data_IF_344020101839
#
_entry.id   IF_344020101839
#
_cell.length_a   1.000
_cell.length_b   1.000
_cell.length_c   1.000
_cell.angle_alpha   90.00
_cell.angle_beta   90.00
_cell.angle_gamma   90.00
#
_symmetry.space_group_name_H-M   'P 1'
#
loop_
_entity.id
_entity.type
_entity.pdbx_description
1 polymer ?
#
# COMPACT_ATOMS: atom_id res chain seq x y z
N UNK A 1 23.04 -8.06 10.08
CA UNK A 1 22.18 -7.25 11.17
C UNK A 1 20.94 -6.68 11.00
N UNK A 2 19.95 -6.44 12.19
CA UNK A 2 18.34 -5.79 11.92
C UNK A 2 18.60 -3.82 12.36
N UNK A 3 18.54 -3.36 11.64
CA UNK A 3 18.18 -1.99 12.12
C UNK A 3 16.44 -1.69 12.43
N UNK A 4 16.05 -1.01 13.27
CA UNK A 4 14.89 -0.77 13.82
C UNK A 4 14.82 0.90 14.08
N UNK A 5 13.67 1.31 13.47
CA UNK A 5 12.93 2.25 13.62
C UNK A 5 11.36 2.57 13.95
N UNK A 6 10.80 3.66 14.34
CA UNK A 6 9.77 3.59 15.10
C UNK A 6 9.21 5.28 14.58
N UNK A 7 8.10 5.05 13.98
CA UNK A 7 7.73 6.27 13.81
C UNK A 7 5.93 6.34 14.40
N UNK A 8 5.49 7.54 14.85
CA UNK A 8 4.54 8.08 15.27
C UNK A 8 3.70 8.99 15.54
N UNK A 9 2.67 8.97 14.83
CA UNK A 9 1.76 10.05 14.39
C UNK A 9 0.52 10.14 14.77
N UNK A 10 -0.48 10.89 15.08
CA UNK A 10 -1.78 11.21 15.56
C UNK A 10 -2.79 10.28 14.51
N UNK A 11 -3.19 9.49 15.12
CA UNK A 11 -4.05 8.74 14.25
C UNK A 11 -5.28 9.26 13.28
N UNK A 12 -5.32 11.05 13.69
CA UNK A 12 -6.28 11.53 12.56
C UNK A 12 -5.69 11.82 11.56
N UNK A 13 -3.97 11.76 11.06
CA UNK A 13 -3.44 12.43 10.27
C UNK A 13 -3.14 11.38 9.37
N UNK A 14 -4.05 11.06 8.47
CA UNK A 14 -3.08 9.45 7.82
C UNK A 14 -2.06 9.92 6.64
N UNK A 15 -2.42 10.62 6.39
CA UNK A 15 -2.08 10.96 4.82
C UNK A 15 -0.33 11.52 5.40
N UNK A 16 -0.57 12.36 6.25
CA UNK A 16 1.23 12.34 6.70
C UNK A 16 1.84 10.36 7.16
N UNK A 17 1.14 10.12 7.67
CA UNK A 17 1.46 8.60 8.05
C UNK A 17 1.68 8.16 6.75
N UNK A 18 1.35 8.25 5.90
CA UNK A 18 1.46 7.55 4.38
C UNK A 18 2.60 7.99 3.53
N UNK A 19 2.76 9.23 3.66
CA UNK A 19 4.14 10.79 3.48
C UNK A 19 5.02 9.33 3.84
N UNK A 20 5.19 9.40 5.52
CA UNK A 20 6.51 9.72 5.54
C UNK A 20 6.89 7.56 5.71
N UNK A 21 5.72 7.03 5.46
CA UNK A 21 6.21 5.40 5.20
C UNK A 21 6.33 5.40 4.77
N UNK A 22 6.19 6.41 3.48
CA UNK A 22 6.45 6.08 1.55
C UNK A 22 8.08 6.41 1.75
N UNK A 23 8.34 7.17 2.02
CA UNK A 23 9.62 8.14 2.64
C UNK A 23 10.90 7.17 3.20
N UNK A 24 10.26 6.29 3.77
CA UNK A 24 10.80 5.84 4.80
C UNK A 24 11.25 3.91 3.66
N UNK A 25 10.00 3.72 3.16
CA UNK A 25 10.53 2.56 2.20
C UNK A 25 11.01 2.93 0.41
N UNK A 26 11.14 4.26 0.35
CA UNK A 26 12.33 4.32 -0.69
C UNK A 26 13.72 4.59 0.15
N UNK A 27 13.95 4.76 1.21
CA UNK A 27 14.98 4.70 1.90
C UNK A 27 15.12 3.34 2.34
N UNK A 28 14.82 2.65 1.93
CA UNK A 28 15.08 0.68 2.29
C UNK A 28 14.51 0.10 3.34
N UNK A 29 13.46 1.08 4.17
CA UNK A 29 12.63 0.08 5.25
C UNK A 29 11.45 -0.61 5.03
N UNK A 30 11.29 -1.61 5.95
CA UNK A 30 10.31 -2.41 5.44
C UNK A 30 9.38 -1.88 6.74
N UNK A 31 7.65 -1.83 6.86
CA UNK A 31 7.16 -2.29 7.40
C UNK A 31 6.77 -2.95 8.02
N UNK A 32 6.94 -3.55 9.33
CA UNK A 32 6.91 -4.44 10.22
C UNK A 32 5.71 -4.84 11.09
N UNK A 33 5.41 -3.75 12.00
CA UNK A 33 4.53 -3.58 12.91
C UNK A 33 3.57 -1.91 12.79
N UNK A 34 2.16 -1.95 12.63
CA UNK A 34 1.21 -0.93 13.06
C UNK A 34 0.55 -1.17 13.91
N UNK A 35 0.98 -0.38 15.06
CA UNK A 35 -0.15 -0.68 16.62
C UNK A 35 -0.66 0.61 16.45
N UNK A 36 -1.42 0.84 17.12
CA UNK A 36 -2.99 1.92 17.75
C UNK A 36 -2.80 2.32 19.25
N UNK A 37 -1.91 3.55 19.85
CA UNK A 37 -1.86 3.87 20.26
C UNK A 37 -2.76 4.91 20.83
N UNK A 38 -4.20 4.50 21.25
CA UNK A 38 -4.88 5.33 21.67
C UNK A 38 -5.22 6.73 20.56
N UNK A 39 -4.56 7.83 20.77
CA UNK A 39 -4.81 8.94 19.48
C UNK A 39 -3.84 8.87 18.93
N UNK A 40 -2.87 7.87 18.98
CA UNK A 40 -1.32 7.78 18.09
C UNK A 40 -1.39 6.88 17.37
N UNK A 41 -0.93 6.62 16.46
CA UNK A 41 -0.56 5.60 15.29
C UNK A 41 0.67 5.28 15.65
N UNK A 42 1.86 4.28 15.65
CA UNK A 42 2.98 4.00 15.86
C UNK A 42 3.25 2.66 15.07
N UNK A 43 4.12 3.21 14.01
CA UNK A 43 4.71 2.24 13.17
C UNK A 43 5.84 2.01 13.35
N UNK A 44 6.38 0.45 13.18
CA UNK A 44 7.55 0.03 13.67
C UNK A 44 8.14 -0.75 12.25
N UNK A 45 8.91 -0.26 11.72
CA UNK A 45 10.25 -0.46 10.59
C UNK A 45 11.45 -1.10 10.52
N UNK A 46 11.64 -2.24 9.89
CA UNK A 46 12.92 -2.76 9.85
C UNK A 46 13.71 -2.60 8.33
N UNK A 47 15.15 -2.51 8.83
CA UNK A 47 15.93 -2.59 7.61
C UNK A 47 17.07 -3.46 7.88
N UNK A 48 17.73 -4.66 6.42
CA UNK A 48 18.69 -5.24 6.67
C UNK A 48 19.89 -4.06 6.63
N UNK A 49 20.65 -4.59 7.79
CA UNK A 49 21.90 -4.21 7.87
C UNK A 49 22.78 -4.97 6.76
N UNK A 50 23.45 -4.71 6.27
CA UNK A 50 24.32 -5.53 5.61
C UNK A 50 23.98 -7.18 5.32
N UNK A 51 23.68 -7.91 4.60
CA UNK A 51 23.41 -9.18 4.29
C UNK A 51 22.46 -10.03 4.56
N UNK A 52 20.79 -9.51 5.05
CA UNK A 52 19.69 -10.00 5.39
C UNK A 52 19.04 -9.94 4.29
N UNK A 53 18.66 -11.23 3.43
CA UNK A 53 17.43 -10.61 2.11
C UNK A 53 16.21 -10.03 2.79
N UNK A 54 15.90 -8.87 2.18
CA UNK A 54 14.46 -8.22 2.96
C UNK A 54 13.61 -9.58 2.47
N UNK A 55 12.85 -9.79 2.67
CA UNK A 55 11.69 -10.32 2.40
C UNK A 55 11.15 -10.04 1.05
N UNK A 56 10.82 -10.71 0.40
CA UNK A 56 10.20 -10.48 -1.02
C UNK A 56 8.58 -9.83 -0.52
N UNK A 57 9.03 -8.20 -0.80
CA UNK A 57 7.48 -7.56 -0.87
C UNK A 57 6.28 -8.16 -2.28
N UNK A 58 5.73 -9.07 -2.30
CA UNK A 58 4.61 -9.36 -2.59
C UNK A 58 3.42 -8.68 -3.53
N UNK A 59 4.38 -7.37 -3.00
CA UNK A 59 3.16 -6.44 -3.77
C UNK A 59 3.38 -5.79 -4.86
N UNK A 60 3.68 -7.04 -6.23
CA UNK A 60 3.04 -6.94 -7.47
C UNK A 60 1.54 -7.27 -7.42
N UNK A 61 0.51 -6.28 -6.94
CA UNK A 61 -0.12 -5.69 -7.44
C UNK A 61 -0.37 -5.69 -8.85
N UNK A 62 -0.26 -6.34 -9.79
CA UNK A 62 -0.89 -6.36 -11.16
C UNK A 62 -1.92 -5.92 -11.33
N UNK A 63 -2.47 -4.50 -11.09
CA UNK A 63 -3.13 -4.15 -12.19
C UNK A 63 -3.38 -3.90 -13.41
N UNK A 64 -3.88 -5.63 -13.48
CA UNK A 64 -4.25 -5.71 -14.53
C UNK A 64 -5.37 -4.77 -14.96
N UNK A 65 -5.30 -4.12 -16.07
CA UNK A 65 -6.82 -3.59 -16.65
C UNK A 65 -7.39 -4.70 -16.96
N UNK A 66 -8.94 -5.01 -16.20
CA UNK A 66 -10.23 -4.97 -16.14
C UNK A 66 -10.92 -4.38 -16.68
N UNK A 67 -10.51 -3.87 -18.53
CA UNK A 67 -11.49 -2.54 -19.15
C UNK A 67 -12.66 -3.47 -19.00
N UNK A 68 -13.31 -2.03 -18.41
CA UNK A 68 -15.29 -2.51 -18.45
C UNK A 68 -15.39 -2.39 -20.33
N UNK A 69 -15.55 -3.53 -20.86
CA UNK A 69 -16.11 -3.90 -21.51
C UNK A 69 -17.74 -4.22 -21.64
N UNK A 70 -18.13 -2.87 -22.06
CA UNK A 70 -19.31 -2.83 -21.67
C UNK A 70 -20.22 -3.53 -22.81
N UNK A 71 -21.08 -4.82 -22.49
CA UNK A 71 -21.24 -5.71 -23.58
C UNK A 71 -22.60 -4.94 -24.02
N UNK A 72 -22.20 -5.06 -25.46
CA UNK A 72 -23.19 -4.91 -26.82
C UNK A 72 -24.36 -4.96 -26.58
N UNK A 73 -25.53 -3.99 -26.45
CA UNK A 73 -26.84 -4.58 -26.35
C UNK A 73 -26.94 -3.87 -27.84
N UNK A 74 -26.85 -5.22 -28.71
CA UNK A 74 -27.31 -4.58 -29.79
C UNK A 74 -28.81 -4.55 -30.04
N UNK A 75 -29.91 -3.56 -29.56
CA UNK A 75 -30.74 -3.74 -29.84
C UNK A 75 -31.15 -3.94 -31.38
N UNK A 76 -32.18 -5.02 -31.54
CA UNK A 76 -32.12 -5.60 -33.13
C UNK A 76 -33.37 -4.20 -32.74
N UNK A 77 -33.46 -3.72 -34.42
CA UNK A 77 -34.25 -2.49 -34.71
C UNK A 77 -35.81 -3.63 -34.81
N UNK A 78 -36.40 -2.78 -34.24
CA UNK A 78 -38.07 -3.26 -34.47
C UNK A 78 -38.70 -2.27 -35.22
N UNK A 79 -38.66 -2.03 -37.02
CA UNK A 79 -39.54 -1.36 -37.19
C UNK A 79 -41.12 -2.05 -36.87
N UNK A 80 -41.79 -1.16 -36.60
CA UNK A 80 -43.16 -1.32 -36.65
C UNK A 80 -43.89 -0.05 -37.62
N UNK A 81 -45.11 -0.88 -38.37
CA UNK A 81 -45.60 -0.24 -39.19
C UNK A 81 -46.84 1.49 -39.16
#
# INVERSE_FOLDING_TARGET
MQEYSSISVSSYDSASLADQLTQKSAEGWDVVAIVPAGTDVTAYLSRPTDGAPAAPDEAAHDVAAAEHVEPDQAEPDQAEP
#
